data_IF_385284189076
#
_entry.id   IF_385284189076
#
_cell.length_a   1.000
_cell.length_b   1.000
_cell.length_c   1.000
_cell.angle_alpha   90.00
_cell.angle_beta   90.00
_cell.angle_gamma   90.00
#
_symmetry.space_group_name_H-M   'P 1'
#
loop_
_entity.id
_entity.type
_entity.pdbx_description
1 polymer ?
#
# COMPACT_ATOMS: atom_id res chain seq x y z
N UNK A 1 11.12 10.04 3.25
CA UNK A 1 10.77 8.15 2.55
C UNK A 1 11.95 7.97 2.15
N UNK A 2 12.44 6.20 1.89
CA UNK A 2 13.76 5.46 2.02
C UNK A 2 12.63 5.10 0.41
N UNK A 3 12.65 5.48 -0.67
CA UNK A 3 12.38 4.11 -1.88
C UNK A 3 13.52 2.97 -1.95
N UNK A 4 12.96 1.69 -2.28
CA UNK A 4 14.10 0.72 -2.35
C UNK A 4 15.09 0.50 -3.80
N UNK A 5 16.49 0.37 -3.91
CA UNK A 5 17.18 1.27 -4.63
C UNK A 5 17.11 0.34 -5.85
N UNK A 6 16.74 -1.21 -6.17
CA UNK A 6 15.71 -1.81 -6.91
C UNK A 6 14.91 -0.96 -7.81
N UNK A 7 14.18 -0.11 -6.87
CA UNK A 7 12.58 0.68 -7.13
C UNK A 7 13.28 1.40 -7.83
N UNK A 8 13.97 2.86 -7.16
CA UNK A 8 14.48 3.53 -7.81
C UNK A 8 15.22 3.51 -9.00
N UNK A 9 16.14 2.65 -9.72
CA UNK A 9 16.81 2.33 -10.35
C UNK A 9 15.69 1.66 -11.56
N UNK A 10 14.76 1.11 -11.51
CA UNK A 10 13.77 0.34 -12.29
C UNK A 10 12.95 1.96 -13.28
N UNK A 11 12.62 2.71 -12.22
CA UNK A 11 11.86 4.11 -12.08
C UNK A 11 12.99 4.85 -13.03
N UNK A 12 14.36 4.91 -13.17
CA UNK A 12 14.80 5.43 -13.82
C UNK A 12 15.19 4.70 -15.06
N UNK A 13 15.31 4.02 -15.58
CA UNK A 13 15.20 3.06 -16.54
C UNK A 13 13.59 2.99 -17.14
N UNK A 14 13.03 3.54 -16.71
CA UNK A 14 11.50 3.34 -17.35
C UNK A 14 10.94 2.31 -17.21
N UNK A 15 11.32 1.36 -16.18
CA UNK A 15 10.78 0.32 -16.38
C UNK A 15 10.09 -0.28 -15.71
N UNK A 16 8.95 -1.15 -15.89
CA UNK A 16 7.79 -1.21 -15.36
C UNK A 16 7.16 -1.63 -13.86
N UNK A 17 6.96 -1.01 -12.98
CA UNK A 17 7.02 -1.08 -11.67
C UNK A 17 5.23 -1.00 -11.26
N UNK A 18 5.23 -1.67 -9.97
CA UNK A 18 3.64 -1.98 -9.92
C UNK A 18 3.77 -1.73 -8.00
N UNK A 19 3.03 -0.69 -7.47
CA UNK A 19 3.08 -0.25 -6.36
C UNK A 19 2.02 -1.56 -5.69
N UNK A 20 2.34 -1.91 -4.30
CA UNK A 20 0.97 -2.60 -3.61
C UNK A 20 0.70 -2.48 -2.16
N UNK A 21 -0.02 -2.02 -1.75
CA UNK A 21 -0.37 -1.82 -0.43
C UNK A 21 -0.06 -2.91 0.96
N UNK A 22 0.03 -2.09 2.12
CA UNK A 22 -0.11 -3.04 3.29
C UNK A 22 -1.16 -3.30 4.45
N UNK A 23 -1.90 -2.39 4.07
CA UNK A 23 -2.80 -2.99 5.22
C UNK A 23 -4.18 -3.82 5.19
N UNK A 24 -4.00 -4.37 3.50
CA UNK A 24 -4.12 -5.69 3.52
C UNK A 24 -3.04 -7.09 4.49
N UNK A 25 -2.13 -6.63 4.27
CA UNK A 25 -1.36 -7.15 4.94
C UNK A 25 -1.34 -7.38 7.16
N UNK A 26 -1.61 -6.05 7.53
CA UNK A 26 -1.62 -5.72 8.66
C UNK A 26 -2.99 -5.89 9.51
N UNK A 27 -4.45 -5.45 8.44
CA UNK A 27 -5.94 -5.34 8.71
C UNK A 27 -6.74 -6.28 7.73
N UNK A 28 -6.02 -6.97 6.82
CA UNK A 28 -7.15 -7.65 6.54
C UNK A 28 -6.93 -9.20 5.99
N UNK A 29 -5.83 -9.89 6.32
CA UNK A 29 -6.11 -11.22 6.71
C UNK A 29 -5.02 -11.75 8.11
N UNK A 30 -5.56 -12.61 8.74
CA UNK A 30 -4.85 -13.28 9.96
C UNK A 30 -3.68 -13.84 9.16
N UNK A 31 -2.67 -14.00 10.35
CA UNK A 31 -1.66 -14.91 9.82
C UNK A 31 -1.84 -16.19 10.15
N UNK A 32 -1.03 -17.22 9.36
CA UNK A 32 -0.06 -16.88 8.68
C UNK A 32 -0.42 -16.52 7.26
N UNK A 33 -1.87 -15.99 6.67
CA UNK A 33 -2.38 -15.89 5.50
C UNK A 33 -1.97 -14.46 4.96
N UNK A 34 -1.80 -13.70 5.80
CA UNK A 34 -1.24 -12.36 5.39
C UNK A 34 0.16 -12.21 4.96
N UNK A 35 0.86 -12.90 5.20
CA UNK A 35 2.52 -13.02 5.01
C UNK A 35 2.31 -13.66 3.46
N UNK A 36 1.63 -14.36 3.00
CA UNK A 36 1.43 -15.71 2.11
C UNK A 36 1.09 -15.04 0.89
N UNK A 37 0.04 -13.79 1.14
CA UNK A 37 -0.51 -13.18 0.00
C UNK A 37 0.20 -12.34 -0.03
N UNK A 38 0.72 -11.54 0.60
CA UNK A 38 1.80 -10.72 0.26
C UNK A 38 2.40 -11.38 -0.61
N UNK A 39 3.38 -12.40 -0.23
CA UNK A 39 4.29 -12.82 -0.96
C UNK A 39 3.57 -13.02 -2.28
N UNK A 40 2.88 -13.94 -2.15
CA UNK A 40 2.03 -14.37 -3.74
C UNK A 40 1.83 -12.85 -4.31
N UNK A 41 1.20 -11.97 -4.02
CA UNK A 41 1.07 -10.58 -4.77
C UNK A 41 2.36 -10.15 -5.56
N UNK A 42 3.23 -9.96 -4.57
CA UNK A 42 4.89 -9.25 -5.30
C UNK A 42 5.35 -10.46 -6.66
N UNK A 43 5.02 -12.29 -6.08
CA UNK A 43 5.47 -12.65 -6.94
C UNK A 43 4.92 -12.64 -8.17
N UNK A 44 3.22 -12.75 -8.28
CA UNK A 44 2.93 -12.36 -9.75
C UNK A 44 3.09 -11.18 -10.19
N UNK A 45 3.24 -10.06 -9.69
CA UNK A 45 3.42 -9.24 -10.98
C UNK A 45 5.16 -9.35 -11.11
N UNK A 46 6.12 -10.12 -10.24
CA UNK A 46 7.36 -10.03 -10.88
C UNK A 46 7.53 -11.57 -12.53
N UNK A 47 6.54 -12.58 -12.22
CA UNK A 47 5.98 -13.33 -13.46
C UNK A 47 5.57 -12.79 -14.53
N UNK A 48 4.81 -11.34 -13.89
CA UNK A 48 4.23 -10.67 -15.22
C UNK A 48 5.20 -10.05 -15.73
N UNK A 49 6.31 -9.63 -15.49
CA UNK A 49 7.52 -8.81 -16.07
C UNK A 49 7.73 -7.47 -15.37
N UNK A 50 6.79 -7.25 -14.02
CA UNK A 50 7.32 -5.84 -13.78
C UNK A 50 7.67 -5.99 -12.43
N UNK A 51 8.35 -4.79 -11.66
CA UNK A 51 9.02 -4.84 -10.48
C UNK A 51 8.07 -4.31 -9.37
N UNK A 52 7.67 -5.13 -8.29
CA UNK A 52 6.99 -5.38 -7.24
C UNK A 52 6.86 -4.10 -6.24
N UNK A 53 6.40 -3.07 -5.84
CA UNK A 53 6.95 -2.01 -4.61
C UNK A 53 6.03 -2.22 -3.50
N UNK A 54 5.43 -3.16 -3.01
CA UNK A 54 5.26 -3.01 -1.40
C UNK A 54 4.98 -1.82 -0.06
N UNK A 55 4.41 -0.67 -0.48
CA UNK A 55 4.04 0.31 0.86
C UNK A 55 3.98 -0.21 1.92
N UNK A 56 4.78 0.54 2.87
CA UNK A 56 3.99 0.84 4.58
C UNK A 56 4.89 1.94 5.10
N UNK A 57 4.74 2.21 6.16
CA UNK A 57 5.57 2.72 6.97
C UNK A 57 6.12 2.10 8.13
N UNK A 58 7.64 2.28 7.89
CA UNK A 58 7.86 1.16 9.56
C UNK A 58 9.14 2.41 10.23
N UNK A 59 8.81 2.37 11.50
CA UNK A 59 10.00 3.17 12.38
C UNK A 59 9.31 4.79 11.79
N UNK A 60 8.20 4.96 11.91
CA UNK A 60 8.39 6.59 11.22
C UNK A 60 8.46 6.55 9.67
N UNK A 61 8.95 5.67 8.80
CA UNK A 61 9.77 6.43 7.97
C UNK A 61 8.95 5.66 6.48
N UNK A 62 8.31 6.52 5.89
CA UNK A 62 7.53 5.57 4.51
C UNK A 62 8.57 4.54 3.76
N UNK A 63 8.15 3.48 3.96
CA UNK A 63 9.38 2.94 2.87
C UNK A 63 8.47 2.26 0.99
N UNK A 64 9.37 2.26 0.04
CA UNK A 64 8.83 2.16 -1.08
C UNK A 64 9.35 1.16 -1.61
N UNK A 65 8.75 -0.32 -1.44
CA UNK A 65 9.58 -1.60 -1.64
C UNK A 65 9.94 -2.06 -0.46
N UNK A 66 9.59 -3.21 -0.28
CA UNK A 66 9.89 -3.72 1.21
C UNK A 66 11.00 -4.86 0.97
N UNK A 67 12.03 -5.12 1.56
CA UNK A 67 12.67 -6.05 2.07
C UNK A 67 12.29 -7.06 2.64
N UNK A 68 12.01 -8.92 2.31
CA UNK A 68 11.57 -9.96 2.64
C UNK A 68 11.40 -10.00 4.13
N UNK A 69 12.01 -9.03 5.05
CA UNK A 69 12.59 -9.48 6.54
C UNK A 69 11.57 -8.18 6.93
N UNK A 70 11.61 -7.22 5.87
CA UNK A 70 10.01 -5.54 6.25
C UNK A 70 8.88 -6.38 6.23
N UNK A 71 8.66 -7.06 5.36
CA UNK A 71 7.56 -7.58 5.02
C UNK A 71 7.13 -8.78 6.07
N UNK A 72 8.16 -9.55 6.33
CA UNK A 72 7.50 -10.39 7.63
C UNK A 72 7.69 -9.73 8.57
N UNK A 73 8.53 -8.67 9.41
CA UNK A 73 8.53 -7.97 10.04
C UNK A 73 6.75 -7.27 10.52
N UNK A 74 6.73 -6.97 9.80
CA UNK A 74 4.86 -6.24 9.03
C UNK A 74 4.00 -7.04 8.91
N UNK A 75 4.10 -8.04 8.76
CA UNK A 75 2.77 -8.90 8.90
C UNK A 75 2.49 -9.29 10.02
N UNK A 76 3.95 -9.56 10.64
CA UNK A 76 3.93 -10.07 12.47
C UNK A 76 3.96 -8.82 13.59
N UNK A 77 3.83 -7.51 13.30
CA UNK A 77 3.48 -6.36 14.10
C UNK A 77 2.05 -6.22 14.37
N UNK A 78 1.89 -6.49 15.47
CA UNK A 78 0.75 -6.01 16.43
C UNK A 78 0.64 -5.42 16.94
N UNK A 79 1.04 -4.24 16.49
CA UNK A 79 0.98 -2.79 16.68
C UNK A 79 1.15 -2.04 15.86
N UNK A 80 1.58 -2.49 14.70
CA UNK A 80 1.05 -1.93 13.00
C UNK A 80 -0.55 -1.26 13.03
N UNK A 81 -0.32 0.07 12.82
CA UNK A 81 -1.20 1.14 12.72
C UNK A 81 -1.85 0.62 11.03
N UNK A 82 -3.50 0.77 11.04
CA UNK A 82 -3.61 1.23 9.74
C UNK A 82 -3.79 2.97 8.86
N UNK A 83 -3.04 2.95 8.26
CA UNK A 83 -2.60 4.26 8.21
C UNK A 83 -3.50 4.72 6.45
N UNK A 84 -3.98 6.06 6.54
CA UNK A 84 -4.24 6.46 5.86
C UNK A 84 -3.64 8.03 5.32
N UNK A 85 -4.13 8.73 4.57
CA UNK A 85 -3.53 10.39 4.45
C UNK A 85 -3.72 10.70 5.92
N UNK A 86 -4.59 11.19 6.59
CA UNK A 86 -4.68 11.54 7.71
C UNK A 86 -3.92 11.65 8.51
N UNK A 87 -3.63 10.11 8.32
CA UNK A 87 -2.89 9.49 9.65
C UNK A 87 -1.15 9.14 9.79
N UNK A 88 -1.09 9.19 8.05
CA UNK A 88 0.62 9.88 7.95
C UNK A 88 1.14 10.93 8.60
N UNK A 89 1.23 11.79 8.95
CA UNK A 89 1.82 12.63 9.50
C UNK A 89 1.97 12.20 11.20
N UNK A 90 0.92 11.79 11.41
CA UNK A 90 0.99 11.33 13.23
C UNK A 90 2.13 10.10 13.09
N UNK A 91 1.75 9.04 12.34
CA UNK A 91 2.89 7.87 12.50
C UNK A 91 4.29 7.93 12.34
N UNK A 92 4.43 9.40 11.48
CA UNK A 92 5.82 9.65 10.86
C UNK A 92 6.22 10.29 11.97
N UNK A 93 5.64 11.29 12.63
CA UNK A 93 6.01 12.26 13.85
C UNK A 93 6.50 11.00 15.01
N UNK A 94 5.76 10.08 14.97
CA UNK A 94 5.89 9.17 16.62
C UNK A 94 6.49 8.11 15.90
N UNK A 95 7.22 7.72 14.91
CA UNK A 95 8.12 6.78 15.18
C UNK A 95 7.34 5.58 14.78
N UNK A 96 6.33 5.46 14.46
CA UNK A 96 5.72 4.00 14.27
C UNK A 96 5.32 3.65 13.24
N UNK A 97 4.69 2.12 13.52
CA UNK A 97 5.12 1.08 11.85
C UNK A 97 3.53 0.94 11.92
N UNK A 98 2.87 1.02 10.31
CA UNK A 98 1.65 0.77 10.25
C UNK A 98 1.81 0.39 8.28
N UNK A 99 0.35 -0.40 8.05
CA UNK A 99 0.20 -0.71 7.12
C UNK A 99 -0.57 0.15 6.20
N UNK A 100 -0.15 0.64 4.93
CA UNK A 100 -0.76 1.75 4.33
C UNK A 100 -1.96 1.13 3.71
N UNK A 101 -3.32 1.94 3.26
CA UNK A 101 -4.30 1.91 3.00
C UNK A 101 -4.68 2.22 1.41
N UNK A 102 -5.35 2.16 0.54
CA UNK A 102 -5.49 2.35 -0.82
C UNK A 102 -4.83 3.80 -1.09
N UNK A 103 -5.72 5.17 -0.38
CA UNK A 103 -5.38 6.46 -0.25
C UNK A 103 -3.85 6.56 -0.11
N UNK A 104 -3.02 6.10 0.96
CA UNK A 104 -2.28 6.47 1.35
C UNK A 104 -0.84 5.61 0.61
N UNK A 105 -1.06 4.72 0.12
CA UNK A 105 -0.08 3.72 -1.02
C UNK A 105 -0.66 4.50 -1.70
N UNK A 106 -1.66 5.01 -2.86
CA UNK A 106 -1.79 5.96 -3.83
C UNK A 106 -0.47 7.22 -4.05
N UNK A 107 -1.16 8.04 -2.46
CA UNK A 107 0.22 9.12 -2.28
C UNK A 107 1.26 8.68 -1.92
N UNK A 108 1.98 7.71 -1.61
CA UNK A 108 3.16 7.19 -1.43
C UNK A 108 4.03 7.19 -3.11
N UNK A 109 3.48 6.45 -3.72
CA UNK A 109 3.88 5.89 -4.71
C UNK A 109 3.77 6.72 -5.98
N UNK A 110 2.51 7.89 -5.61
CA UNK A 110 2.99 8.81 -6.59
C UNK A 110 4.02 9.87 -6.68
N UNK A 111 4.30 10.05 -5.65
CA UNK A 111 5.37 10.38 -4.68
C UNK A 111 6.88 10.11 -5.26
N UNK A 112 6.88 8.60 -5.33
CA UNK A 112 7.67 7.68 -5.58
C UNK A 112 8.03 7.95 -7.42
N UNK A 113 7.12 8.54 -8.22
CA UNK A 113 7.23 8.30 -9.65
C UNK A 113 6.38 7.12 -9.89
N UNK A 114 5.89 6.30 -9.32
CA UNK A 114 5.13 4.97 -9.52
C UNK A 114 3.60 5.18 -10.09
N UNK A 115 3.26 5.03 -11.14
CA UNK A 115 1.98 5.08 -11.95
C UNK A 115 0.88 4.35 -11.78
N UNK A 116 1.35 2.51 -11.73
CA UNK A 116 0.39 2.04 -11.35
C UNK A 116 0.79 1.44 -10.03
N UNK A 117 -0.69 0.96 -9.28
CA UNK A 117 -0.79 0.40 -8.40
C UNK A 117 -2.09 -0.75 -8.12
N UNK A 118 -1.64 -1.93 -7.56
CA UNK A 118 -2.53 -3.32 -7.58
C UNK A 118 -3.20 -3.67 -6.09
N UNK A 119 -4.78 -3.34 -5.82
CA UNK A 119 -5.25 -3.98 -4.77
C UNK A 119 -6.15 -4.54 -4.93
N UNK A 120 -6.56 -5.55 -3.61
CA UNK A 120 -8.13 -6.28 -4.04
C UNK A 120 -9.05 -5.59 -4.16
N UNK A 121 -9.47 -4.24 -3.40
CA UNK A 121 -10.67 -3.74 -3.61
C UNK A 121 -10.39 -2.23 -3.31
N UNK A 122 -11.17 -1.58 -3.39
CA UNK A 122 -11.08 0.24 -2.71
C UNK A 122 -11.84 0.32 -1.62
N UNK A 123 -11.85 1.45 -0.78
CA UNK A 123 -12.89 1.99 -0.05
C UNK A 123 -14.02 2.75 -1.01
N UNK A 124 -14.81 3.06 -0.10
CA UNK A 124 -15.96 4.21 -1.12
C UNK A 124 -17.02 4.55 0.04
N UNK A 125 -17.70 4.56 -0.44
CA UNK A 125 -19.38 5.16 0.52
C UNK A 125 -19.61 3.76 1.24
N UNK A 126 -20.29 3.73 2.87
CA UNK A 126 -20.74 2.97 3.16
C UNK A 126 -22.32 2.89 3.52
N UNK A 127 -22.81 1.88 2.88
CA UNK A 127 -24.13 1.41 3.14
C UNK A 127 -25.04 2.10 4.06
N UNK A 128 -25.85 2.67 4.67
CA UNK A 128 -26.64 3.41 5.64
C UNK A 128 -26.12 4.79 6.01
N UNK A 129 -25.09 5.39 5.81
CA UNK A 129 -24.05 6.16 6.38
C UNK A 129 -23.14 6.77 5.11
N UNK A 130 -23.84 7.39 4.28
CA UNK A 130 -23.28 8.45 3.79
C UNK A 130 -22.79 9.35 3.82
N UNK A 131 -22.36 9.21 5.42
CA UNK A 131 -21.64 10.73 5.65
C UNK A 131 -20.43 9.88 5.77
N UNK A 132 -20.28 8.21 5.94
CA UNK A 132 -19.08 7.68 6.52
C UNK A 132 -18.49 7.59 4.68
N UNK A 133 -17.51 8.00 4.41
CA UNK A 133 -16.96 7.88 3.14
C UNK A 133 -15.48 7.79 2.89
N UNK A 134 -14.79 6.51 2.77
CA UNK A 134 -13.78 6.26 2.57
C UNK A 134 -12.62 7.49 1.88
N UNK A 135 -11.45 7.63 2.14
CA UNK A 135 -10.61 8.76 1.83
C UNK A 135 -9.79 8.33 0.59
N UNK A 136 -9.82 6.79 0.27
CA UNK A 136 -9.72 6.43 -1.51
C UNK A 136 -10.32 7.29 -2.28
N UNK A 137 -11.94 7.90 -1.87
CA UNK A 137 -12.08 8.95 -3.52
C UNK A 137 -11.78 9.67 -3.65
N UNK A 138 -11.35 10.88 -2.14
CA UNK A 138 -11.07 11.51 -2.61
C UNK A 138 -9.42 11.77 -3.20
N UNK A 139 -8.67 10.70 -2.94
CA UNK A 139 -7.43 10.42 -3.08
C UNK A 139 -7.60 10.17 -4.63
N UNK A 140 -8.37 9.05 -5.33
CA UNK A 140 -8.37 9.00 -6.73
C UNK A 140 -8.75 10.27 -7.34
N UNK A 141 -9.79 11.05 -7.12
CA UNK A 141 -9.77 12.45 -7.26
C UNK A 141 -8.80 13.40 -7.66
N UNK A 142 -7.62 12.95 -7.04
CA UNK A 142 -6.85 13.92 -6.88
C UNK A 142 -4.87 13.56 -7.24
N UNK A 143 -4.97 12.63 -7.09
CA UNK A 143 -3.87 11.63 -7.33
C UNK A 143 -3.59 11.21 -8.94
N UNK A 144 -3.21 11.14 -9.78
CA UNK A 144 -2.49 10.72 -11.04
C UNK A 144 -2.37 9.74 -10.96
N UNK A 145 -2.74 8.62 -10.40
CA UNK A 145 -2.22 6.88 -10.72
C UNK A 145 -3.30 6.46 -10.67
N UNK A 146 -3.01 5.10 -11.88
CA UNK A 146 -3.52 3.88 -12.19
C UNK A 146 -3.82 3.21 -10.71
N UNK A 147 -5.34 2.88 -10.51
CA UNK A 147 -5.60 1.33 -9.38
C UNK A 147 -6.49 0.32 -10.05
N UNK A 148 -5.84 -0.43 -10.04
CA UNK A 148 -6.48 -1.64 -10.32
C UNK A 148 -7.14 -2.47 -9.13
N UNK A 149 -8.27 -3.06 -9.63
CA UNK A 149 -8.81 -3.90 -8.03
C UNK A 149 -10.28 -4.49 -8.77
N UNK A 150 -10.92 -5.19 -7.74
CA UNK A 150 -12.05 -6.05 -8.45
C UNK A 150 -13.07 -5.17 -7.72
N UNK A 151 -13.35 -3.80 -8.02
CA UNK A 151 -14.04 -2.69 -7.26
C UNK A 151 -14.35 -2.43 -5.97
N UNK A 152 -15.01 -1.51 -5.92
CA UNK A 152 -15.02 -1.31 -4.14
C UNK A 152 -15.53 -2.49 -3.73
N UNK A 153 -15.13 -2.76 -2.37
CA UNK A 153 -15.06 -3.92 -1.56
C UNK A 153 -16.92 -3.88 -1.22
N UNK A 154 -17.16 -5.17 -1.29
CA UNK A 154 -18.75 -5.96 -1.08
C UNK A 154 -19.40 -5.56 -0.10
N UNK A 155 -18.91 -5.28 1.06
CA UNK A 155 -19.38 -4.68 1.72
C UNK A 155 -20.16 -3.14 2.17
N UNK A 156 -19.53 -2.60 0.95
CA UNK A 156 -19.77 -1.02 0.72
C UNK A 156 -20.82 -1.01 -0.06
#
# INVERSE_FOLDING_TARGET
>A
MRIRPEVAQALAASQPVVALESALITHGFAPPANLDIARRMEAVVLEEGALPATIAVLEGQPRVGLSSEELTRLASDRTARKVSLRDLPLVLAQGGSGGTTVAATMHLAHRAGIRVFATGGIGGVHRGHPEDVSADLPALASIPIVVVCAGAKAIL
#
